data_IF_215240695836
#
_entry.id   IF_215240695836
#
_cell.length_a   1.000
_cell.length_b   1.000
_cell.length_c   1.000
_cell.angle_alpha   90.00
_cell.angle_beta   90.00
_cell.angle_gamma   90.00
#
_symmetry.space_group_name_H-M   'P 1'
#
loop_
_entity.id
_entity.type
_entity.pdbx_description
1 polymer ?
#
# COMPACT_ATOMS: atom_id res chain seq x y z
N UNK A 1 3.89 -10.39 13.51
CA UNK A 1 3.51 -8.77 12.58
C UNK A 1 4.18 -8.39 11.70
N UNK A 2 3.95 -8.25 10.11
CA UNK A 2 4.53 -7.93 9.48
C UNK A 2 3.88 -5.97 8.55
N UNK A 3 4.49 -5.23 8.66
CA UNK A 3 4.27 -4.18 7.92
C UNK A 3 4.85 -3.62 6.80
N UNK A 4 4.00 -3.63 5.78
CA UNK A 4 5.01 -2.95 4.35
C UNK A 4 4.39 -1.27 4.53
N UNK A 5 5.07 -0.84 3.92
CA UNK A 5 5.05 0.76 3.26
C UNK A 5 5.18 0.53 1.85
N UNK A 6 4.61 1.01 1.36
CA UNK A 6 4.50 1.00 -0.36
C UNK A 6 4.43 2.79 -0.52
N UNK A 7 5.47 3.30 -1.09
CA UNK A 7 5.78 4.25 -1.47
C UNK A 7 6.31 4.64 -3.20
N UNK A 8 6.32 6.15 -3.83
CA UNK A 8 6.70 5.85 -4.69
C UNK A 8 5.85 7.41 -5.67
N UNK A 9 6.58 7.56 -6.67
CA UNK A 9 5.72 8.80 -7.08
C UNK A 9 4.20 8.64 -8.26
N UNK A 10 3.47 9.83 -8.97
CA UNK A 10 2.02 9.74 -8.90
C UNK A 10 2.21 8.94 -10.29
N UNK A 11 1.42 7.38 -10.68
CA UNK A 11 1.88 6.99 -11.44
C UNK A 11 2.87 5.98 -11.36
N UNK A 12 3.39 5.94 -10.25
CA UNK A 12 4.41 4.82 -9.90
C UNK A 12 3.72 3.15 -10.09
N UNK A 13 2.14 2.95 -9.88
CA UNK A 13 1.45 1.75 -9.99
C UNK A 13 1.37 1.74 -8.22
N UNK A 14 1.95 2.65 -7.52
CA UNK A 14 0.92 2.33 -5.86
C UNK A 14 -0.10 1.53 -5.52
N UNK A 15 -1.29 2.05 -6.24
CA UNK A 15 -2.41 0.98 -6.16
C UNK A 15 -2.70 0.12 -6.46
N UNK A 16 -1.42 -0.71 -7.59
CA UNK A 16 -1.30 -1.87 -8.32
C UNK A 16 -0.61 -2.49 -7.14
N UNK A 17 0.05 -2.08 -6.21
CA UNK A 17 0.82 -3.08 -5.66
C UNK A 17 -0.31 -3.40 -4.36
N UNK A 18 -0.63 -1.90 -3.86
CA UNK A 18 -1.71 -2.09 -2.56
C UNK A 18 -3.03 -3.17 -3.13
N UNK A 19 -3.16 -3.75 -3.97
CA UNK A 19 -4.30 -4.42 -4.46
C UNK A 19 -3.73 -5.63 -4.85
N UNK A 20 -2.34 -5.89 -4.96
CA UNK A 20 -1.79 -7.15 -4.81
C UNK A 20 -1.23 -7.41 -3.54
N UNK A 21 -1.12 -6.81 -2.36
CA UNK A 21 -0.96 -6.77 -1.15
C UNK A 21 -2.24 -7.49 -0.66
N UNK A 22 -3.45 -6.86 -1.00
CA UNK A 22 -4.86 -7.50 -0.47
C UNK A 22 -4.79 -8.62 -0.85
N UNK A 23 -4.85 -9.05 -2.35
CA UNK A 23 -4.85 -10.67 -2.65
C UNK A 23 -4.15 -11.74 -1.89
N UNK A 24 -2.89 -10.75 -1.50
CA UNK A 24 -2.14 -12.10 -0.18
C UNK A 24 -2.33 -11.89 1.05
N UNK A 25 -3.69 -11.54 1.65
CA UNK A 25 -4.30 -11.24 2.62
C UNK A 25 -3.48 -9.72 3.67
N UNK A 26 -3.05 -9.33 3.05
CA UNK A 26 -2.84 -7.86 3.89
C UNK A 26 -3.79 -6.90 4.11
N UNK A 27 -3.99 -6.25 4.86
CA UNK A 27 -4.63 -4.99 5.13
C UNK A 27 -4.08 -3.79 4.76
N UNK A 28 -4.76 -3.23 3.40
CA UNK A 28 -4.61 -2.19 3.18
C UNK A 28 -4.92 -0.44 3.36
N UNK A 29 -3.94 0.50 3.80
CA UNK A 29 -4.81 1.39 4.03
C UNK A 29 -4.17 2.90 3.24
N UNK A 30 -4.76 3.31 2.51
CA UNK A 30 -3.95 4.18 1.70
C UNK A 30 -4.10 5.66 2.08
N UNK A 31 -3.69 6.62 2.00
CA UNK A 31 -3.62 8.37 2.61
C UNK A 31 -3.88 8.31 3.96
N UNK A 32 -3.15 7.06 4.89
CA UNK A 32 -2.56 7.12 6.28
C UNK A 32 -2.29 8.73 6.72
N UNK A 33 -2.69 9.71 7.80
CA UNK A 33 -2.28 10.60 8.11
C UNK A 33 -1.14 10.61 9.52
N UNK A 34 0.20 10.96 9.06
CA UNK A 34 0.94 10.58 9.84
C UNK A 34 1.70 11.57 11.16
N UNK A 35 -0.03 12.45 11.71
CA UNK A 35 0.37 13.56 12.64
C UNK A 35 -1.36 12.90 13.47
#
# INVERSE_FOLDING_TARGET
MRLVIVTGMSGSGKSTASKALEDIGFFCIDNMPIR
#
